data_IF_222873197039
#
_entry.id   IF_222873197039
#
_cell.length_a   1.000
_cell.length_b   1.000
_cell.length_c   1.000
_cell.angle_alpha   90.00
_cell.angle_beta   90.00
_cell.angle_gamma   90.00
#
_symmetry.space_group_name_H-M   'P 1'
#
loop_
_entity.id
_entity.type
_entity.pdbx_description
1 polymer ?
#
# COMPACT_ATOMS: atom_id res chain seq x y z
N UNK A 1 27.57 -48.43 -10.02
CA UNK A 1 26.25 -48.32 -9.51
C UNK A 1 26.48 -47.03 -8.04
N UNK A 2 26.48 -45.36 -8.21
CA UNK A 2 25.82 -44.98 -7.32
C UNK A 2 24.23 -45.04 -6.29
N UNK A 3 24.86 -45.10 -5.06
CA UNK A 3 23.33 -44.79 -3.93
C UNK A 3 23.04 -43.53 -4.34
N UNK A 4 21.57 -43.24 -4.27
CA UNK A 4 21.61 -41.73 -4.43
C UNK A 4 21.64 -41.20 -3.03
N UNK A 5 21.72 -40.31 -2.46
CA UNK A 5 22.28 -39.50 -1.53
C UNK A 5 20.69 -39.18 -0.90
N UNK A 6 19.93 -39.42 0.20
CA UNK A 6 19.08 -38.73 0.32
C UNK A 6 19.07 -37.43 0.83
N UNK A 7 19.15 -36.35 0.30
CA UNK A 7 19.29 -35.74 1.11
C UNK A 7 17.94 -34.81 1.11
N UNK A 8 17.30 -35.47 2.28
CA UNK A 8 16.42 -35.12 2.84
C UNK A 8 17.10 -33.53 3.64
N UNK A 9 17.13 -32.54 2.37
CA UNK A 9 16.67 -31.47 2.87
C UNK A 9 15.02 -30.80 3.44
N UNK A 10 15.70 -31.20 5.00
CA UNK A 10 14.59 -30.53 6.04
C UNK A 10 14.50 -29.26 5.36
N UNK A 11 13.45 -29.14 4.40
CA UNK A 11 12.67 -27.74 4.34
C UNK A 11 11.88 -27.43 5.87
N UNK A 12 12.82 -27.19 6.35
CA UNK A 12 11.64 -26.42 7.55
C UNK A 12 10.99 -25.57 7.08
N UNK A 13 9.63 -25.77 7.31
CA UNK A 13 8.90 -24.44 6.77
C UNK A 13 9.02 -23.22 7.70
N UNK A 14 9.74 -21.94 6.68
CA UNK A 14 9.92 -21.00 7.19
C UNK A 14 8.46 -20.43 7.48
N UNK A 15 7.94 -20.90 8.66
CA UNK A 15 6.76 -20.42 9.11
C UNK A 15 7.05 -18.66 9.34
N UNK A 16 7.29 -18.30 8.68
CA UNK A 16 7.03 -16.71 8.38
C UNK A 16 5.82 -16.63 8.64
N UNK A 17 5.77 -16.15 10.67
CA UNK A 17 4.66 -16.30 11.19
C UNK A 17 3.45 -15.20 11.10
N UNK A 18 2.67 -15.29 10.98
CA UNK A 18 1.89 -13.98 10.49
C UNK A 18 1.76 -13.12 11.61
N UNK A 19 2.64 -11.38 11.05
CA UNK A 19 2.61 -10.47 11.85
C UNK A 19 1.66 -10.29 12.45
N UNK A 20 1.28 -9.60 13.88
CA UNK A 20 0.74 -9.24 14.50
C UNK A 20 -0.57 -8.61 13.61
N UNK A 21 -0.41 -7.68 13.37
CA UNK A 21 -1.37 -6.77 12.24
C UNK A 21 -2.06 -7.38 11.18
N UNK A 22 -1.19 -8.75 10.77
CA UNK A 22 -2.09 -9.16 9.63
C UNK A 22 -3.12 -9.95 10.18
N UNK A 23 -4.39 -9.61 9.26
CA UNK A 23 -5.34 -10.35 9.43
C UNK A 23 -5.48 -11.54 8.61
N UNK A 24 -4.92 -12.58 8.13
CA UNK A 24 -4.86 -13.68 7.92
C UNK A 24 -5.57 -13.84 6.61
N UNK A 25 -5.16 -13.37 5.14
CA UNK A 25 -5.88 -13.62 3.80
C UNK A 25 -5.98 -14.68 3.20
N UNK A 26 -6.52 -15.87 4.34
CA UNK A 26 -6.18 -17.50 3.23
C UNK A 26 -6.68 -17.68 1.80
N UNK A 27 -5.36 -17.06 1.15
CA UNK A 27 -5.56 -17.12 -0.21
C UNK A 27 -5.81 -19.08 -1.14
N UNK A 28 -6.92 -19.53 -0.46
CA UNK A 28 -7.00 -21.07 -0.66
C UNK A 28 -8.05 -20.81 -1.71
N UNK A 29 -7.97 -20.20 -2.71
CA UNK A 29 -8.71 -19.87 -4.48
C UNK A 29 -8.23 -20.98 -5.26
N UNK A 30 -9.21 -21.41 -5.95
CA UNK A 30 -7.86 -23.04 -6.59
C UNK A 30 -6.95 -22.50 -7.71
N UNK A 31 -6.78 -21.15 -7.98
CA UNK A 31 -6.12 -20.71 -9.23
C UNK A 31 -4.78 -19.92 -8.49
N UNK A 32 -4.37 -20.11 -7.22
CA UNK A 32 -3.44 -19.01 -6.62
C UNK A 32 -2.01 -19.70 -7.03
N UNK A 33 -1.60 -18.89 -7.89
CA UNK A 33 -0.24 -18.55 -8.28
C UNK A 33 -0.21 -17.08 -7.75
N UNK A 34 -0.75 -17.01 -6.59
CA UNK A 34 -0.83 -15.52 -5.80
C UNK A 34 0.30 -15.88 -4.74
N UNK A 35 1.67 -14.83 -4.58
CA UNK A 35 2.39 -14.92 -3.32
C UNK A 35 1.45 -14.79 -1.99
N UNK A 36 1.34 -15.71 -1.34
CA UNK A 36 0.74 -15.01 -0.03
C UNK A 36 1.45 -13.71 0.61
N UNK A 37 0.47 -12.63 0.96
CA UNK A 37 0.54 -11.44 1.37
C UNK A 37 -0.11 -11.48 2.47
N UNK A 38 0.85 -10.93 3.97
CA UNK A 38 0.27 -10.31 4.58
C UNK A 38 -0.28 -9.19 4.81
N UNK A 39 -1.87 -8.80 5.22
CA UNK A 39 -2.36 -7.67 4.88
C UNK A 39 -2.96 -7.29 6.18
N UNK A 40 -2.93 -5.89 6.69
CA UNK A 40 -3.70 -5.32 8.00
C UNK A 40 -4.77 -5.01 7.37
N UNK A 41 -5.59 -4.42 8.41
CA UNK A 41 -6.78 -4.40 7.85
C UNK A 41 -6.82 -2.52 7.74
N UNK A 42 -8.00 -2.06 6.63
CA UNK A 42 -7.63 -1.31 5.88
C UNK A 42 -8.21 0.09 6.80
N UNK A 43 -7.25 1.02 6.66
CA UNK A 43 -8.10 2.42 7.03
C UNK A 43 -8.50 3.53 5.90
N UNK A 44 -9.91 3.33 6.66
CA UNK A 44 -10.89 4.00 5.41
C UNK A 44 -10.47 5.44 5.95
N UNK A 45 -10.17 6.58 4.84
CA UNK A 45 -9.88 8.05 4.97
C UNK A 45 -10.79 8.82 3.97
N UNK A 46 -12.29 9.54 4.30
CA UNK A 46 -12.69 10.49 3.57
C UNK A 46 -11.94 11.55 2.92
N UNK A 47 -11.97 11.81 1.62
CA UNK A 47 -11.35 12.44 0.99
C UNK A 47 -11.81 13.51 0.09
N UNK A 48 -11.36 14.64 -1.00
CA UNK A 48 -11.97 15.47 -1.64
C UNK A 48 -10.95 15.25 -2.47
N UNK A 49 -10.79 14.42 -3.91
CA UNK A 49 -10.44 14.64 -5.14
C UNK A 49 -10.58 15.62 -5.80
N UNK A 50 -9.71 15.99 -6.61
CA UNK A 50 -9.63 16.97 -7.95
C UNK A 50 -9.47 16.09 -8.81
N UNK A 51 -10.57 15.46 -9.97
CA UNK A 51 -10.52 15.18 -10.67
C UNK A 51 -10.50 15.83 -12.07
N UNK A 52 -10.17 15.31 -12.87
CA UNK A 52 -9.37 15.94 -14.49
C UNK A 52 -10.00 15.59 -15.66
N UNK A 53 -10.80 15.89 -16.33
CA UNK A 53 -11.75 15.19 -17.61
C UNK A 53 -11.11 16.29 -18.75
N UNK A 54 -11.33 15.56 -19.81
CA UNK A 54 -11.09 16.14 -21.18
C UNK A 54 -12.42 15.96 -21.76
N UNK A 55 -13.15 16.78 -22.38
CA UNK A 55 -13.63 16.89 -23.12
C UNK A 55 -13.19 16.69 -24.79
N UNK A 56 -14.48 16.48 -25.43
CA UNK A 56 -13.89 16.05 -26.74
C UNK A 56 -13.38 17.59 -27.66
N UNK A 57 -13.78 18.07 -27.21
CA UNK A 57 -13.42 20.06 -27.84
C UNK A 57 -11.62 20.11 -27.15
N UNK A 58 -11.20 19.04 -26.57
CA UNK A 58 -9.78 19.25 -25.46
C UNK A 58 -10.01 20.27 -24.15
N UNK A 59 -11.23 20.92 -23.82
CA UNK A 59 -11.33 21.67 -22.74
C UNK A 59 -11.37 21.07 -21.68
N UNK A 60 -10.11 21.53 -20.77
CA UNK A 60 -10.27 20.48 -19.41
C UNK A 60 -11.26 20.85 -18.02
N UNK A 61 -11.77 20.35 -17.66
CA UNK A 61 -12.36 20.71 -16.42
C UNK A 61 -12.04 20.10 -15.15
N UNK A 62 -12.18 20.69 -14.03
CA UNK A 62 -11.83 20.18 -12.92
C UNK A 62 -13.23 20.08 -11.80
N UNK A 63 -13.23 18.69 -11.63
CA UNK A 63 -14.50 18.41 -10.84
C UNK A 63 -13.92 17.72 -9.29
N UNK A 64 -14.68 18.04 -8.37
CA UNK A 64 -14.46 18.18 -6.90
C UNK A 64 -15.15 17.01 -6.79
N UNK A 65 -14.61 15.24 -6.21
CA UNK A 65 -15.33 14.01 -6.25
C UNK A 65 -14.96 13.55 -4.90
N UNK A 66 -15.95 13.18 -4.23
CA UNK A 66 -15.77 12.43 -2.87
C UNK A 66 -15.22 11.11 -2.95
N UNK A 67 -13.92 10.84 -2.70
CA UNK A 67 -13.17 9.61 -2.57
C UNK A 67 -13.14 9.37 -1.01
N UNK A 68 -12.98 7.56 -1.13
CA UNK A 68 -12.64 7.40 0.15
C UNK A 68 -11.44 6.45 -0.17
N UNK A 69 -9.99 6.76 0.46
CA UNK A 69 -8.80 6.17 0.42
C UNK A 69 -8.83 5.08 1.32
N UNK A 70 -8.08 4.14 0.93
CA UNK A 70 -7.52 2.97 1.78
C UNK A 70 -6.33 2.90 1.79
N UNK A 71 -5.92 2.69 3.11
CA UNK A 71 -4.91 2.79 3.50
C UNK A 71 -4.19 1.48 3.92
N UNK A 72 -4.12 0.45 3.16
CA UNK A 72 -3.15 -1.29 3.82
C UNK A 72 -1.79 -1.18 3.95
N UNK A 73 -1.52 -1.58 5.11
CA UNK A 73 -0.04 -2.47 5.43
C UNK A 73 0.12 -3.73 4.69
N UNK A 74 0.98 -4.25 3.81
CA UNK A 74 1.18 -5.51 3.42
C UNK A 74 2.41 -5.62 3.53
N UNK A 75 2.35 -6.70 3.44
CA UNK A 75 4.71 -7.76 3.16
C UNK A 75 4.06 -8.77 2.84
N UNK A 76 4.99 -8.99 1.76
CA UNK A 76 4.93 -10.28 0.58
C UNK A 76 5.97 -11.14 1.88
N UNK A 77 5.41 -13.01 1.88
CA UNK A 77 5.74 -13.44 2.53
C UNK A 77 7.30 -14.30 2.38
N UNK A 78 7.85 -13.96 1.35
CA UNK A 78 8.98 -13.76 0.59
C UNK A 78 9.99 -12.99 0.97
N UNK A 79 9.04 -11.55 1.45
CA UNK A 79 10.19 -10.47 1.96
C UNK A 79 10.27 -9.87 2.97
N UNK A 80 11.05 -9.02 3.43
CA UNK A 80 11.13 -8.68 4.75
C UNK A 80 10.18 -7.06 4.89
N UNK A 81 10.39 -6.66 3.56
CA UNK A 81 9.78 -5.15 3.24
C UNK A 81 8.05 -5.09 3.49
N UNK A 82 7.90 -4.12 4.33
CA UNK A 82 6.40 -4.12 4.46
C UNK A 82 6.37 -2.73 3.62
N UNK A 83 5.35 -2.84 2.91
CA UNK A 83 4.90 -1.71 2.28
C UNK A 83 2.98 -1.74 2.72
N UNK A 84 3.40 0.03 2.18
CA UNK A 84 1.82 0.86 2.34
C UNK A 84 0.98 0.65 1.31
N UNK A 85 0.25 0.47 1.04
CA UNK A 85 -0.71 1.05 -0.51
C UNK A 85 -1.73 2.61 0.54
N UNK A 86 -1.35 2.98 -0.28
CA UNK A 86 -2.75 4.46 -0.81
C UNK A 86 -3.60 4.72 -1.83
N UNK A 87 -4.62 4.51 -1.66
CA UNK A 87 -5.17 4.54 -2.77
C UNK A 87 -7.07 4.34 -2.41
N UNK A 88 -7.87 4.35 -3.88
CA UNK A 88 -9.56 4.06 -3.96
C UNK A 88 -9.61 2.93 -4.39
N UNK A 89 -9.02 2.07 -4.43
CA UNK A 89 -8.67 0.95 -4.88
C UNK A 89 -8.21 0.90 -7.06
N UNK A 90 -8.89 1.80 -7.45
CA UNK A 90 -8.67 2.25 -8.90
C UNK A 90 -6.97 2.82 -9.19
N UNK A 91 -7.21 4.00 -8.45
CA UNK A 91 -5.55 4.70 -8.10
C UNK A 91 -4.82 4.25 -6.72
N UNK A 92 -3.41 3.90 -6.87
CA UNK A 92 -3.13 3.66 -5.71
C UNK A 92 -1.32 4.35 -5.99
N UNK A 93 -0.62 4.30 -4.79
CA UNK A 93 0.76 4.11 -4.48
C UNK A 93 1.11 3.29 -3.67
N UNK A 94 1.63 2.60 -3.94
CA UNK A 94 2.48 1.80 -2.85
C UNK A 94 4.29 2.02 -2.94
N UNK A 95 4.28 2.28 -1.64
CA UNK A 95 5.50 2.85 -0.95
C UNK A 95 6.24 2.13 0.24
N UNK A 96 6.68 2.22 0.34
CA UNK A 96 7.36 1.11 1.66
C UNK A 96 7.63 2.13 3.05
N UNK A 97 7.04 1.68 3.69
CA UNK A 97 7.23 1.97 5.93
C UNK A 97 7.70 3.78 5.49
N UNK A 98 9.13 3.06 5.44
CA UNK A 98 10.26 4.64 5.47
C UNK A 98 9.37 5.59 4.79
N UNK A 99 9.37 5.67 3.25
CA UNK A 99 9.21 6.27 2.48
C UNK A 99 7.44 6.84 2.73
N UNK A 100 6.53 6.18 3.77
CA UNK A 100 5.29 6.92 3.95
C UNK A 100 5.89 7.99 4.91
N UNK A 101 6.76 7.21 5.89
CA UNK A 101 7.01 8.13 7.55
C UNK A 101 7.64 9.83 6.68
N UNK A 102 8.30 9.56 5.52
CA UNK A 102 8.89 10.92 4.89
C UNK A 102 7.80 11.52 4.21
N UNK A 103 7.05 11.02 3.84
CA UNK A 103 5.54 11.60 3.27
C UNK A 103 4.87 12.24 4.56
N UNK A 104 4.21 12.10 5.07
CA UNK A 104 3.80 12.37 6.28
C UNK A 104 4.51 13.41 7.28
N UNK A 105 5.65 13.32 7.00
CA UNK A 105 6.56 14.81 7.64
C UNK A 105 6.43 15.79 6.22
N UNK A 106 6.36 15.96 4.91
CA UNK A 106 6.40 16.79 4.07
C UNK A 106 4.70 17.12 3.98
N UNK A 107 3.80 16.59 4.39
CA UNK A 107 2.30 16.89 4.10
C UNK A 107 2.62 17.55 5.31
N UNK A 108 2.79 17.51 6.27
CA UNK A 108 2.53 18.07 7.57
C UNK A 108 3.08 19.50 7.77
N UNK A 109 4.48 19.59 6.94
CA UNK A 109 5.04 20.59 6.44
C UNK A 109 3.88 21.91 5.72
N UNK A 110 3.47 21.01 4.93
CA UNK A 110 2.80 21.67 3.59
C UNK A 110 1.46 22.58 4.38
N UNK A 111 1.01 21.41 4.81
CA UNK A 111 -0.10 22.05 5.34
C UNK A 111 -0.36 22.82 6.60
N UNK A 112 1.04 22.89 7.32
CA UNK A 112 1.16 24.00 8.52
C UNK A 112 1.97 24.93 7.76
N UNK A 113 2.38 25.29 6.65
CA UNK A 113 3.47 26.36 5.81
C UNK A 113 2.72 27.18 5.78
N UNK A 114 0.82 27.05 5.05
CA UNK A 114 0.19 27.91 4.59
C UNK A 114 -0.37 28.97 6.19
N UNK A 115 -0.28 28.70 7.14
CA UNK A 115 -0.40 29.53 8.11
C UNK A 115 0.91 30.27 8.52
N UNK A 116 2.05 30.38 7.83
CA UNK A 116 2.86 31.76 7.86
C UNK A 116 3.17 33.08 6.71
N UNK A 117 1.78 32.32 5.64
CA UNK A 117 2.40 33.82 4.93
C UNK A 117 1.14 34.99 4.95
N UNK A 118 1.00 34.93 5.95
CA UNK A 118 -0.13 36.43 6.60
C UNK A 118 0.48 37.55 7.59
N UNK A 119 1.89 38.08 7.06
CA UNK A 119 2.46 38.77 8.36
C UNK A 119 3.81 39.50 7.63
N UNK A 120 3.26 40.55 6.60
CA UNK A 120 4.21 41.81 6.49
C UNK A 120 3.42 42.17 5.15
N UNK A 121 3.36 43.55 5.97
CA UNK A 121 3.72 44.85 6.35
C UNK A 121 3.56 46.11 5.66
#
# INVERSE_FOLDING_TARGET
MATPEDRSEEHAPLTATCPAWCIGYDADGPGGIGDHVHEAAPALVPCIALERSTYDDGAIQHHLAAVELSLVRYQYRTGDDTWLYIGDGSHGLDISLESARRLVRALGRYIHDERRGGGVG
#
